data_IF_564304776871
#
_entry.id   IF_564304776871
#
_cell.length_a   1.000
_cell.length_b   1.000
_cell.length_c   1.000
_cell.angle_alpha   90.00
_cell.angle_beta   90.00
_cell.angle_gamma   90.00
#
_symmetry.space_group_name_H-M   'P 1'
#
loop_
_entity.id
_entity.type
_entity.pdbx_description
1 polymer ?
#
# COMPACT_ATOMS: atom_id res chain seq x y z
N UNK A 1 34.47 -65.04 35.04
CA UNK A 1 32.57 -64.96 34.82
C UNK A 1 32.83 -63.38 35.01
N UNK A 2 31.96 -62.83 33.68
CA UNK A 2 31.18 -61.82 33.64
C UNK A 2 31.57 -60.76 34.48
N UNK A 3 31.32 -59.17 33.42
CA UNK A 3 30.21 -58.65 32.38
C UNK A 3 30.08 -57.27 32.68
N UNK A 4 30.96 -56.36 31.18
CA UNK A 4 30.21 -55.13 31.07
C UNK A 4 29.94 -54.13 32.18
N UNK A 5 30.24 -52.89 31.47
CA UNK A 5 29.87 -51.97 30.40
C UNK A 5 30.69 -50.57 30.50
N UNK A 6 31.38 -50.17 29.47
CA UNK A 6 30.72 -49.20 28.46
C UNK A 6 30.33 -47.93 29.36
N UNK A 7 30.68 -46.63 28.79
CA UNK A 7 31.73 -45.64 27.62
C UNK A 7 31.79 -44.45 28.23
N UNK A 8 33.47 -44.18 27.78
CA UNK A 8 33.66 -42.90 28.26
C UNK A 8 34.50 -42.42 26.73
N UNK A 9 33.98 -41.16 26.44
CA UNK A 9 34.27 -39.62 25.72
C UNK A 9 33.50 -39.61 24.22
N UNK A 10 32.78 -38.79 24.82
CA UNK A 10 32.16 -37.67 23.64
C UNK A 10 33.11 -37.10 22.65
N UNK A 11 33.06 -36.90 21.27
CA UNK A 11 33.88 -36.07 20.36
C UNK A 11 33.33 -35.32 19.51
N UNK A 12 33.58 -34.40 19.22
CA UNK A 12 33.07 -32.99 18.63
C UNK A 12 33.20 -33.20 17.35
N UNK A 13 32.47 -33.16 16.33
CA UNK A 13 32.19 -32.75 14.59
C UNK A 13 30.70 -32.33 14.57
N UNK A 14 30.58 -31.08 13.97
CA UNK A 14 31.19 -29.93 13.56
C UNK A 14 30.97 -29.93 11.99
N UNK A 15 30.02 -28.75 11.57
CA UNK A 15 29.60 -28.84 10.04
C UNK A 15 27.81 -28.77 10.08
N UNK A 16 27.29 -27.38 9.86
CA UNK A 16 27.20 -26.93 9.00
C UNK A 16 26.62 -27.75 7.56
N UNK A 17 25.24 -27.60 7.56
CA UNK A 17 24.90 -26.14 6.06
C UNK A 17 22.82 -26.09 6.99
N UNK A 18 22.93 -25.32 8.04
CA UNK A 18 21.02 -24.40 7.73
C UNK A 18 21.06 -23.50 6.45
N UNK A 19 20.53 -23.69 5.26
CA UNK A 19 19.66 -23.57 4.27
C UNK A 19 18.70 -22.69 4.79
N UNK A 20 19.22 -21.64 5.11
CA UNK A 20 18.29 -20.18 5.87
C UNK A 20 17.53 -19.72 3.81
N UNK A 21 16.35 -20.53 3.52
CA UNK A 21 15.50 -19.97 2.87
C UNK A 21 15.65 -17.97 3.16
N UNK A 22 15.95 -17.76 2.49
CA UNK A 22 16.09 -16.31 2.58
C UNK A 22 14.74 -15.94 2.19
N UNK A 23 13.32 -15.61 2.99
CA UNK A 23 11.96 -15.52 2.21
C UNK A 23 12.51 -13.81 1.76
N UNK A 24 12.47 -13.49 0.93
CA UNK A 24 12.71 -11.90 0.44
C UNK A 24 11.23 -11.54 0.82
N UNK A 25 11.19 -9.89 1.57
CA UNK A 25 10.01 -9.88 1.72
C UNK A 25 9.31 -9.17 0.60
N UNK A 26 8.27 -9.62 0.16
CA UNK A 26 7.71 -9.42 -0.89
C UNK A 26 6.28 -8.13 -0.20
N UNK A 27 6.79 -7.28 0.41
CA UNK A 27 5.91 -6.71 1.06
C UNK A 27 6.52 -4.97 0.46
N UNK A 28 6.34 -5.08 -0.79
CA UNK A 28 6.82 -3.58 -1.23
C UNK A 28 6.98 -2.12 -0.05
N UNK A 29 7.92 -2.19 0.09
CA UNK A 29 8.71 -1.15 1.21
C UNK A 29 7.61 0.19 0.96
N UNK A 30 6.98 0.70 1.82
CA UNK A 30 6.09 1.79 1.70
C UNK A 30 7.47 2.88 2.21
N UNK A 31 7.75 3.33 0.43
CA UNK A 31 8.97 3.79 0.10
C UNK A 31 8.95 5.32 0.98
N UNK A 32 9.91 5.19 1.79
CA UNK A 32 10.27 5.89 2.48
C UNK A 32 10.66 7.18 2.01
N UNK A 33 9.80 8.09 1.44
CA UNK A 33 10.10 9.81 0.97
C UNK A 33 9.75 11.10 1.91
N UNK A 34 11.09 11.88 1.63
CA UNK A 34 11.00 13.22 2.75
C UNK A 34 9.81 14.15 2.00
N UNK A 35 9.40 14.16 0.96
CA UNK A 35 8.08 14.30 0.71
C UNK A 35 7.45 13.61 -0.12
N UNK A 36 6.33 14.25 0.34
CA UNK A 36 4.96 13.70 0.15
C UNK A 36 4.69 13.82 -1.69
N UNK A 37 3.77 12.77 -2.32
CA UNK A 37 2.94 13.22 -3.65
C UNK A 37 2.32 14.31 -3.67
N UNK A 38 2.00 15.52 -4.42
CA UNK A 38 1.33 16.78 -4.31
C UNK A 38 0.56 16.77 -5.38
N UNK A 39 -0.92 16.77 -5.11
CA UNK A 39 -1.90 16.72 -6.62
C UNK A 39 -1.89 18.16 -7.25
N UNK A 40 -1.94 17.87 -8.78
CA UNK A 40 -1.48 19.21 -9.70
C UNK A 40 -2.96 18.58 -10.06
N UNK A 41 -3.89 18.00 -10.79
CA UNK A 41 -4.68 17.85 -11.12
C UNK A 41 -5.58 16.69 -10.25
N UNK A 42 -6.78 17.25 -9.76
CA UNK A 42 -7.76 16.42 -9.28
C UNK A 42 -9.22 16.87 -9.08
N UNK A 43 -9.53 16.76 -11.24
CA UNK A 43 -11.11 16.33 -11.17
C UNK A 43 -11.98 15.77 -10.51
N UNK A 44 -12.91 16.55 -9.27
CA UNK A 44 -14.15 16.13 -8.30
C UNK A 44 -14.36 14.55 -9.01
N UNK A 45 -14.73 13.90 -7.70
CA UNK A 45 -15.52 12.57 -8.54
C UNK A 45 -17.16 12.73 -8.89
N UNK A 46 -17.55 12.01 -9.40
CA UNK A 46 -19.05 11.81 -10.17
C UNK A 46 -19.50 11.87 -9.31
N UNK A 47 -20.96 12.37 -8.69
CA UNK A 47 -21.37 12.01 -7.58
C UNK A 47 -22.56 10.99 -8.38
N UNK A 48 -23.16 10.17 -7.41
CA UNK A 48 -24.30 9.69 -8.18
C UNK A 48 -25.37 9.74 -7.87
N UNK A 49 -26.73 9.64 -9.21
CA UNK A 49 -27.40 10.57 -9.16
C UNK A 49 -28.98 10.21 -8.14
N UNK A 50 -28.73 9.09 -7.54
CA UNK A 50 -29.08 8.17 -6.56
C UNK A 50 -29.14 8.98 -5.18
N UNK A 51 -27.35 8.66 -4.52
CA UNK A 51 -27.21 9.41 -3.32
C UNK A 51 -27.16 10.89 -3.46
N UNK A 52 -27.39 11.62 -4.43
CA UNK A 52 -27.85 13.45 -4.86
C UNK A 52 -29.19 13.49 -4.51
N UNK A 53 -30.12 12.75 -5.02
CA UNK A 53 -31.59 12.89 -4.67
C UNK A 53 -31.75 12.38 -3.15
N UNK A 54 -31.06 11.46 -2.62
CA UNK A 54 -31.19 11.08 -1.31
C UNK A 54 -30.50 11.71 -0.33
N UNK A 55 -29.58 12.70 -0.52
CA UNK A 55 -28.60 13.65 0.38
C UNK A 55 -27.80 12.67 1.10
N UNK A 56 -27.25 11.55 0.65
CA UNK A 56 -26.56 10.77 1.38
C UNK A 56 -24.84 11.40 1.28
N UNK A 57 -24.27 11.72 1.94
CA UNK A 57 -22.78 12.38 1.88
C UNK A 57 -21.89 11.06 2.72
N UNK A 58 -20.95 10.83 1.51
CA UNK A 58 -19.42 9.68 2.00
C UNK A 58 -18.42 10.21 2.09
N UNK A 59 -17.82 9.26 2.50
CA UNK A 59 -16.00 9.53 2.32
C UNK A 59 -15.13 7.60 2.11
N UNK A 60 -14.58 7.69 1.09
CA UNK A 60 -13.64 6.93 0.69
C UNK A 60 -12.59 7.22 0.53
N UNK A 61 -11.43 6.18 1.45
CA UNK A 61 -10.32 6.17 1.60
C UNK A 61 -10.01 4.96 0.90
N UNK A 62 -8.92 5.80 0.07
CA UNK A 62 -8.30 5.16 -1.71
C UNK A 62 -6.69 4.81 -1.31
N UNK A 63 -6.31 3.65 -0.84
CA UNK A 63 -5.04 3.13 -1.38
C UNK A 63 -4.31 3.43 -2.85
N UNK A 64 -3.16 4.75 -3.27
CA UNK A 64 -2.99 5.38 -4.81
C UNK A 64 -1.35 4.75 -4.24
N UNK A 65 -1.16 4.18 -5.55
CA UNK A 65 -0.13 4.09 -5.60
C UNK A 65 0.15 5.51 -6.97
N UNK A 66 1.58 6.12 -7.07
CA UNK A 66 1.72 7.12 -7.84
C UNK A 66 3.58 6.90 -8.17
N UNK A 67 3.78 6.97 -9.30
CA UNK A 67 5.26 6.31 -9.62
C UNK A 67 6.15 7.70 -9.79
N UNK A 68 7.27 7.65 -10.47
CA UNK A 68 8.21 9.00 -10.52
C UNK A 68 7.88 9.97 -11.74
N UNK A 69 7.07 9.75 -12.48
CA UNK A 69 6.34 10.48 -12.99
C UNK A 69 5.32 11.07 -12.64
N UNK A 70 4.89 10.96 -11.47
CA UNK A 70 3.33 11.67 -10.81
C UNK A 70 2.02 11.12 -11.12
N UNK A 71 2.11 9.82 -12.34
CA UNK A 71 1.24 9.66 -12.39
C UNK A 71 0.20 8.26 -11.24
N UNK A 72 -0.89 8.41 -11.37
CA UNK A 72 -1.53 6.84 -10.45
C UNK A 72 -1.15 5.62 -11.18
N UNK A 73 -0.70 4.72 -10.76
CA UNK A 73 -0.42 3.67 -11.24
C UNK A 73 -1.24 2.16 -10.54
N UNK A 74 -1.57 2.25 -9.42
CA UNK A 74 -2.30 1.71 -8.93
C UNK A 74 -3.54 2.43 -8.03
N UNK A 75 -4.98 1.85 -7.91
CA UNK A 75 -5.73 2.52 -6.94
C UNK A 75 -6.54 1.65 -6.49
N UNK A 76 -7.06 1.55 -4.85
CA UNK A 76 -7.50 0.30 -4.50
C UNK A 76 -8.43 0.88 -3.55
N UNK A 77 -9.86 0.50 -3.11
CA UNK A 77 -10.56 0.70 -1.72
C UNK A 77 -9.88 0.33 -0.53
N UNK A 78 -9.45 0.88 0.15
CA UNK A 78 -9.22 0.62 1.51
C UNK A 78 -10.03 0.29 2.63
N UNK A 79 -10.98 1.80 2.71
CA UNK A 79 -12.44 1.50 3.45
C UNK A 79 -13.51 2.73 2.95
N UNK A 80 -14.22 2.51 2.78
CA UNK A 80 -15.63 3.26 2.69
C UNK A 80 -16.86 3.32 4.12
N UNK A 81 -17.16 5.04 3.68
CA UNK A 81 -18.49 4.71 4.37
C UNK A 81 -19.75 4.47 3.81
N UNK A 82 -19.79 4.34 2.58
CA UNK A 82 -20.85 3.53 1.90
C UNK A 82 -20.19 3.27 0.27
N UNK A 83 -20.84 2.14 -0.32
CA UNK A 83 -20.40 1.31 -1.40
C UNK A 83 -20.60 1.72 -2.49
N UNK A 84 -21.96 2.90 -2.46
CA UNK A 84 -22.32 3.85 -3.85
C UNK A 84 -21.09 4.63 -3.74
N UNK A 85 -19.95 4.95 -3.42
CA UNK A 85 -18.99 6.06 -3.58
C UNK A 85 -17.91 5.32 -4.18
N UNK A 86 -17.85 3.91 -3.78
CA UNK A 86 -16.14 3.35 -4.31
C UNK A 86 -16.04 3.89 -5.87
N UNK A 87 -16.58 3.10 -6.36
CA UNK A 87 -15.85 3.09 -8.28
C UNK A 87 -15.72 4.66 -8.98
N UNK A 88 -17.29 5.35 -8.20
CA UNK A 88 -16.79 6.73 -8.56
C UNK A 88 -15.65 7.99 -8.12
N UNK A 89 -15.29 7.56 -6.59
CA UNK A 89 -14.11 7.78 -6.04
C UNK A 89 -12.61 6.97 -7.16
N UNK A 90 -12.95 5.71 -7.11
CA UNK A 90 -11.40 5.22 -7.96
C UNK A 90 -11.81 5.92 -9.23
N UNK A 91 -12.43 6.02 -10.34
CA UNK A 91 -12.77 6.18 -11.56
C UNK A 91 -12.11 8.00 -11.77
N UNK A 92 -12.47 8.63 -10.50
CA UNK A 92 -12.25 10.14 -10.15
C UNK A 92 -10.53 9.75 -10.09
N UNK A 93 -9.87 9.10 -9.11
CA UNK A 93 -8.51 9.06 -8.89
C UNK A 93 -7.53 8.65 -10.26
N UNK A 94 -7.82 7.65 -10.57
CA UNK A 94 -7.38 7.30 -11.90
C UNK A 94 -6.89 8.36 -13.03
N UNK A 95 -7.75 9.21 -12.89
CA UNK A 95 -7.82 10.42 -13.53
C UNK A 95 -6.33 11.54 -13.46
N UNK A 96 -6.23 11.47 -12.07
CA UNK A 96 -5.56 12.41 -11.21
C UNK A 96 -4.14 12.34 -11.65
N UNK A 97 -3.60 14.11 -11.38
CA UNK A 97 -2.07 14.09 -12.14
C UNK A 97 -1.53 14.38 -10.34
N UNK A 98 -0.43 13.89 -9.74
CA UNK A 98 0.47 14.13 -9.06
C UNK A 98 1.85 14.90 -9.59
N UNK A 99 2.24 15.69 -8.22
CA UNK A 99 3.79 15.95 -8.31
C UNK A 99 4.39 14.32 -7.34
N UNK A 100 5.68 13.74 -8.24
CA UNK A 100 5.87 12.60 -7.89
C UNK A 100 6.18 13.04 -6.15
N UNK A 101 6.41 11.78 -5.31
CA UNK A 101 7.16 12.30 -3.64
C UNK A 101 8.64 12.52 -3.97
N UNK A 102 9.50 12.60 -3.88
CA UNK A 102 11.10 12.41 -3.75
C UNK A 102 11.14 11.91 -2.19
N UNK A 103 12.82 11.55 -2.21
CA UNK A 103 13.58 11.09 -1.42
C UNK A 103 15.00 11.85 -1.64
N UNK A 104 15.96 12.35 -1.08
CA UNK A 104 16.85 13.06 -1.98
C UNK A 104 16.86 13.74 -2.61
N UNK A 105 15.71 14.35 -2.78
CA UNK A 105 15.65 15.31 -4.49
C UNK A 105 15.27 14.45 -5.21
N UNK A 106 15.72 12.93 -5.25
CA UNK A 106 15.36 12.17 -6.43
C UNK A 106 13.74 11.77 -6.44
N UNK A 107 12.92 11.75 -7.47
CA UNK A 107 11.78 11.58 -7.86
C UNK A 107 11.03 9.81 -7.26
N UNK A 108 10.57 9.48 -6.69
CA UNK A 108 10.20 8.14 -5.79
C UNK A 108 9.08 7.84 -6.36
N UNK A 109 8.87 6.03 -6.45
CA UNK A 109 7.57 5.49 -6.31
C UNK A 109 6.92 5.64 -4.86
N UNK A 110 5.92 6.00 -4.39
CA UNK A 110 4.77 6.35 -3.61
C UNK A 110 3.42 5.40 -3.12
N UNK A 111 3.19 5.42 -2.33
CA UNK A 111 1.91 4.37 -1.52
C UNK A 111 1.34 5.19 -0.32
N UNK A 112 0.16 5.84 -0.57
CA UNK A 112 -0.40 6.51 0.46
C UNK A 112 -1.94 6.26 0.56
N UNK A 113 -2.94 6.65 1.38
CA UNK A 113 -3.93 6.90 1.54
C UNK A 113 -4.40 8.31 1.07
N UNK A 114 -5.52 8.32 0.92
CA UNK A 114 -6.08 9.14 0.54
C UNK A 114 -7.52 9.61 0.17
N UNK A 115 -7.86 10.35 1.17
CA UNK A 115 -9.53 9.85 1.83
C UNK A 115 -10.61 10.95 0.66
N UNK A 116 -11.33 10.03 -0.18
CA UNK A 116 -12.25 11.18 -0.87
C UNK A 116 -13.11 11.44 -0.40
N UNK A 117 -13.96 12.29 -0.29
CA UNK A 117 -15.07 13.12 0.36
C UNK A 117 -16.53 13.18 -0.76
N UNK A 118 -17.60 13.01 -0.95
CA UNK A 118 -18.61 13.06 -1.35
C UNK A 118 -19.63 13.86 -0.51
N UNK A 119 -19.96 15.41 -0.95
CA UNK A 119 -20.52 16.33 -0.26
C UNK A 119 -21.56 16.85 -1.33
N UNK A 120 -22.22 17.11 -0.86
CA UNK A 120 -24.17 17.56 -2.32
C UNK A 120 -23.56 18.97 -2.55
N UNK A 121 -22.59 19.73 -2.04
CA UNK A 121 -22.44 20.92 -2.22
C UNK A 121 -20.82 21.53 -3.36
N UNK A 122 -20.09 20.14 -3.59
CA UNK A 122 -19.11 20.37 -4.34
C UNK A 122 -18.99 19.91 -6.10
#
# INVERSE_FOLDING_TARGET
>A
MMKSKRLLSTAFVLGAILATVTLAPARAADAEFDQRPVPVKTPPPEYPAAMRQEGVAGTVAVKVVVDETGAVTECTVSKSTNRAFEEPALAAVRTWKFKPATKDGTPVKARFILPIQFNLES
#
